data_IF_512283798709
#
_entry.id   IF_512283798709
#
_cell.length_a   1.000
_cell.length_b   1.000
_cell.length_c   1.000
_cell.angle_alpha   90.00
_cell.angle_beta   90.00
_cell.angle_gamma   90.00
#
_symmetry.space_group_name_H-M   'P 1'
#
loop_
_entity.id
_entity.type
_entity.pdbx_description
1 polymer ?
#
# COMPACT_ATOMS: atom_id res chain seq x y z
N UNK A 1 37.02 -36.39 -1.26
CA UNK A 1 37.21 -35.51 -2.48
C UNK A 1 36.74 -34.42 -2.25
N UNK A 2 37.52 -33.82 -1.73
CA UNK A 2 37.12 -31.95 -1.09
C UNK A 2 36.86 -31.05 -2.42
N UNK A 3 35.48 -31.00 -2.66
CA UNK A 3 35.54 -29.77 -3.71
C UNK A 3 35.23 -28.49 -2.85
N UNK A 4 36.53 -27.56 -3.33
CA UNK A 4 36.71 -26.14 -2.84
C UNK A 4 35.67 -25.31 -3.58
N UNK A 5 35.06 -25.40 -4.55
CA UNK A 5 33.95 -24.78 -5.18
C UNK A 5 32.67 -25.06 -4.48
N UNK A 6 32.44 -25.79 -4.14
CA UNK A 6 31.11 -26.06 -3.15
C UNK A 6 31.06 -25.27 -1.79
N UNK A 7 31.73 -24.87 -1.06
CA UNK A 7 32.25 -23.93 -0.07
C UNK A 7 32.10 -22.61 -0.54
N UNK A 8 32.82 -21.68 -1.69
CA UNK A 8 32.72 -20.83 -1.83
C UNK A 8 30.91 -20.11 -2.54
N UNK A 9 30.43 -20.70 -2.99
CA UNK A 9 28.85 -20.60 -3.46
C UNK A 9 27.75 -21.06 -2.44
N UNK A 10 28.12 -21.71 -1.31
CA UNK A 10 27.17 -21.48 -0.17
C UNK A 10 27.56 -20.54 0.71
N UNK A 11 28.74 -20.20 0.90
CA UNK A 11 29.15 -18.68 1.58
C UNK A 11 28.58 -17.53 1.12
N UNK A 12 28.56 -17.48 -0.54
CA UNK A 12 28.34 -16.22 -1.02
C UNK A 12 26.47 -16.55 -0.92
N UNK A 13 25.65 -17.49 -1.26
CA UNK A 13 24.55 -17.92 -1.10
C UNK A 13 23.92 -17.03 0.65
N UNK A 14 24.45 -17.63 1.72
CA UNK A 14 24.54 -17.26 3.00
C UNK A 14 24.46 -15.96 3.23
N UNK A 15 25.45 -15.05 2.59
CA UNK A 15 25.88 -13.85 3.23
C UNK A 15 25.21 -12.53 1.99
N UNK A 16 24.85 -12.83 0.66
CA UNK A 16 22.84 -12.82 0.21
C UNK A 16 21.90 -12.75 1.01
N UNK A 17 21.54 -13.95 1.46
CA UNK A 17 20.29 -14.37 2.12
C UNK A 17 20.30 -13.23 3.59
N UNK A 18 21.39 -13.56 3.91
CA UNK A 18 22.12 -12.21 5.15
C UNK A 18 21.31 -10.65 5.25
N UNK A 19 22.17 -10.60 4.11
CA UNK A 19 21.77 -9.34 3.48
C UNK A 19 20.47 -8.71 3.39
N UNK A 20 19.82 -9.93 2.54
CA UNK A 20 18.35 -9.47 2.48
C UNK A 20 17.54 -9.68 3.16
N UNK A 21 17.50 -10.50 4.46
CA UNK A 21 17.02 -10.68 5.57
C UNK A 21 16.94 -9.06 6.70
N UNK A 22 17.80 -9.05 6.55
CA UNK A 22 19.08 -7.43 7.41
C UNK A 22 18.02 -6.61 6.66
N UNK A 23 17.80 -6.16 5.62
CA UNK A 23 17.25 -5.26 4.87
C UNK A 23 15.52 -5.19 4.87
N UNK A 24 15.09 -6.61 4.75
CA UNK A 24 13.84 -6.85 4.84
C UNK A 24 13.26 -6.96 6.46
N UNK A 25 14.29 -7.03 7.60
CA UNK A 25 14.23 -6.82 9.06
C UNK A 25 13.74 -5.12 9.23
N UNK A 26 14.80 -4.68 8.60
CA UNK A 26 14.61 -3.10 9.08
C UNK A 26 13.76 -2.60 8.19
N UNK A 27 13.16 -2.58 7.32
CA UNK A 27 12.24 -2.10 6.39
C UNK A 27 10.80 -2.37 7.47
N UNK A 28 10.77 -4.18 7.60
CA UNK A 28 9.52 -4.26 8.59
C UNK A 28 9.48 -3.43 9.51
N UNK A 29 10.37 -3.49 10.26
CA UNK A 29 10.72 -2.41 11.85
C UNK A 29 10.61 -1.12 11.24
N UNK A 30 10.43 -0.57 10.67
CA UNK A 30 10.15 1.02 9.83
C UNK A 30 8.67 0.96 9.85
N UNK A 31 8.34 0.11 9.44
CA UNK A 31 6.66 0.00 9.17
C UNK A 31 5.62 -0.34 10.75
N UNK A 32 6.44 -0.75 11.41
CA UNK A 32 6.32 -1.23 12.92
C UNK A 32 5.93 -2.43 13.28
N UNK A 33 6.21 -3.14 12.01
CA UNK A 33 6.10 -4.79 12.41
C UNK A 33 5.02 -5.41 11.19
N UNK A 34 5.12 -6.68 10.63
CA UNK A 34 4.64 -6.80 9.32
C UNK A 34 3.15 -7.73 10.06
N UNK A 35 2.19 -7.01 10.13
CA UNK A 35 0.78 -7.63 10.90
C UNK A 35 -0.39 -7.86 9.63
N UNK A 36 -1.19 -8.17 10.15
CA UNK A 36 -2.07 -8.03 9.48
C UNK A 36 -3.28 -7.02 8.79
N UNK A 37 -3.09 -5.75 9.20
CA UNK A 37 -3.09 -4.82 8.91
C UNK A 37 -2.15 -4.34 7.66
N UNK A 38 -1.18 -4.75 7.95
CA UNK A 38 0.00 -3.76 6.78
C UNK A 38 0.11 -5.00 5.38
N UNK A 39 -0.13 -6.06 6.02
CA UNK A 39 -0.63 -7.03 4.76
C UNK A 39 -2.02 -6.78 3.73
N UNK A 40 -2.84 -6.61 4.54
CA UNK A 40 -4.21 -6.48 3.62
C UNK A 40 -3.98 -4.96 2.89
N UNK A 41 -3.14 -4.03 3.75
CA UNK A 41 -2.55 -2.67 2.90
C UNK A 41 -2.15 -2.76 1.72
N UNK A 42 -1.24 -3.82 1.54
CA UNK A 42 0.05 -4.17 0.77
C UNK A 42 -0.96 -4.82 -0.16
N UNK A 43 -1.78 -5.73 -0.18
CA UNK A 43 -2.35 -6.90 -0.97
C UNK A 43 -3.70 -5.55 -1.90
N UNK A 44 -4.04 -4.50 -0.97
CA UNK A 44 -4.84 -3.62 -2.03
C UNK A 44 -4.37 -2.75 -2.82
N UNK A 45 -3.00 -2.23 -2.19
CA UNK A 45 -1.97 -1.31 -3.23
C UNK A 45 -2.05 -2.55 -4.27
N UNK A 46 -1.45 -3.50 -4.33
CA UNK A 46 -1.13 -4.24 -5.85
C UNK A 46 -2.41 -4.66 -6.46
N UNK A 47 -3.74 -5.00 -5.60
CA UNK A 47 -5.03 -5.27 -6.50
C UNK A 47 -5.57 -4.02 -6.86
N UNK A 48 -5.10 -2.56 -6.43
CA UNK A 48 -5.67 -1.18 -6.90
C UNK A 48 -4.68 -0.87 -8.26
N UNK A 49 -3.73 -0.79 -8.21
CA UNK A 49 -2.35 -1.23 -9.31
C UNK A 49 -3.36 -1.88 -10.57
N UNK A 50 -2.89 -2.92 -10.35
CA UNK A 50 -3.66 -4.38 -11.52
C UNK A 50 -5.44 -3.73 -12.21
N UNK A 51 -5.68 -3.46 -11.04
CA UNK A 51 -7.18 -2.65 -11.29
C UNK A 51 -7.02 -1.62 -12.50
N UNK A 52 -6.33 -0.69 -11.55
CA UNK A 52 -6.24 0.41 -12.74
C UNK A 52 -5.68 0.20 -14.01
N UNK A 53 -4.56 -0.52 -14.19
CA UNK A 53 -3.59 -0.68 -15.34
C UNK A 53 -5.00 -1.28 -16.05
N UNK A 54 -5.71 -2.66 -16.05
CA UNK A 54 -6.84 -3.37 -16.39
C UNK A 54 -7.87 -1.92 -17.46
N UNK A 55 -7.90 -1.08 -16.03
CA UNK A 55 -9.01 -0.03 -17.05
C UNK A 55 -8.55 0.46 -17.96
N UNK A 56 -7.32 1.46 -17.54
CA UNK A 56 -6.61 1.91 -18.97
C UNK A 56 -6.29 1.15 -19.86
N UNK A 57 -5.83 -0.06 -19.93
CA UNK A 57 -5.84 -1.06 -21.02
C UNK A 57 -7.32 -1.02 -21.98
N UNK A 58 -8.54 -0.81 -21.08
CA UNK A 58 -9.46 -1.24 -21.52
C UNK A 58 -10.15 -0.24 -22.38
N UNK A 59 -9.99 0.90 -21.68
CA UNK A 59 -10.45 2.48 -22.20
C UNK A 59 -9.52 2.81 -23.03
N UNK A 60 -8.33 2.11 -23.97
CA UNK A 60 -6.99 2.63 -24.67
C UNK A 60 -6.14 3.57 -24.19
N UNK A 61 -6.28 4.31 -22.61
CA UNK A 61 -5.65 4.88 -22.28
C UNK A 61 -4.27 4.50 -21.47
N UNK A 62 -4.07 3.47 -21.98
CA UNK A 62 -2.70 3.33 -21.22
C UNK A 62 -1.29 3.77 -21.76
N UNK A 63 -0.35 4.75 -20.54
CA UNK A 63 0.04 5.35 -20.75
C UNK A 63 1.62 5.20 -19.67
N UNK A 64 2.46 4.94 -20.17
CA UNK A 64 3.99 4.85 -18.86
C UNK A 64 3.58 5.95 -17.55
N UNK A 65 3.27 7.17 -18.37
CA UNK A 65 3.16 8.15 -17.24
C UNK A 65 2.31 8.15 -16.30
N UNK A 66 0.75 7.56 -16.28
CA UNK A 66 -0.03 7.18 -15.91
C UNK A 66 0.33 6.20 -15.11
N UNK A 67 1.11 4.93 -15.31
CA UNK A 67 1.84 3.55 -14.52
C UNK A 67 2.76 4.59 -13.55
N UNK A 68 3.43 5.18 -13.89
CA UNK A 68 4.44 5.81 -13.25
C UNK A 68 4.16 6.35 -11.65
N UNK A 69 3.26 7.47 -12.00
CA UNK A 69 2.07 8.34 -11.15
C UNK A 69 1.49 7.52 -10.14
N UNK A 70 0.92 6.74 -10.92
CA UNK A 70 0.75 5.48 -9.88
C UNK A 70 1.57 4.65 -8.84
N UNK A 71 2.51 4.72 -9.33
CA UNK A 71 3.73 3.70 -8.50
C UNK A 71 3.75 4.51 -7.44
N UNK A 72 4.60 5.81 -7.85
CA UNK A 72 4.95 7.08 -7.08
C UNK A 72 4.16 7.49 -6.03
N UNK A 73 2.66 7.28 -6.30
CA UNK A 73 1.51 7.36 -5.03
C UNK A 73 1.37 5.93 -3.98
N UNK A 74 1.83 4.68 -4.12
CA UNK A 74 1.64 4.00 -3.89
C UNK A 74 3.05 3.95 -2.68
N UNK A 75 4.37 4.05 -3.64
CA UNK A 75 5.81 4.49 -2.80
C UNK A 75 5.15 5.35 -1.51
N UNK A 76 4.30 6.52 -1.87
CA UNK A 76 4.20 7.65 -0.53
C UNK A 76 3.53 7.14 0.38
N UNK A 77 2.04 6.25 0.16
CA UNK A 77 1.45 6.07 1.23
C UNK A 77 2.64 4.90 2.06
N UNK A 78 3.54 4.01 1.74
CA UNK A 78 4.36 3.14 2.51
C UNK A 78 5.27 4.37 3.37
N UNK A 79 5.65 5.62 2.47
CA UNK A 79 6.70 6.34 3.31
C UNK A 79 5.97 6.83 4.65
N UNK A 80 4.59 7.01 4.25
CA UNK A 80 3.91 7.88 5.25
C UNK A 80 3.27 6.64 6.78
N UNK A 81 3.23 5.79 6.15
CA UNK A 81 3.14 4.68 7.45
C UNK A 81 4.04 4.33 8.48
N UNK A 82 5.46 4.49 7.81
CA UNK A 82 6.76 4.58 8.59
C UNK A 82 6.87 6.07 9.44
N UNK A 83 6.02 7.34 8.48
CA UNK A 83 6.59 8.32 9.69
C UNK A 83 5.10 8.06 10.65
N UNK A 84 3.84 7.42 10.23
CA UNK A 84 3.57 7.48 11.54
C UNK A 84 3.71 6.44 12.60
N UNK A 85 4.27 5.99 12.19
CA UNK A 85 5.05 4.89 13.54
C UNK A 85 6.34 5.50 13.81
N UNK A 86 7.32 6.24 13.54
CA UNK A 86 7.87 7.54 14.08
C UNK A 86 7.58 8.04 14.80
N UNK A 87 6.42 9.04 14.66
CA UNK A 87 5.53 9.58 15.37
C UNK A 87 4.88 9.31 16.54
N UNK A 88 4.33 7.88 16.56
CA UNK A 88 3.54 6.91 17.14
C UNK A 88 5.16 6.95 18.34
N UNK A 89 6.19 6.84 18.27
CA UNK A 89 7.10 6.57 19.18
C UNK A 89 7.37 7.67 20.27
N UNK A 90 6.86 8.57 20.11
CA UNK A 90 7.12 10.00 20.65
C UNK A 90 5.76 10.40 20.75
N UNK A 91 4.74 10.37 20.89
CA UNK A 91 3.24 10.68 21.24
C UNK A 91 2.94 10.09 22.85
N UNK A 92 2.26 10.26 23.06
CA UNK A 92 1.61 10.00 24.50
C UNK A 92 0.96 8.64 24.12
N UNK A 93 1.28 7.46 25.48
CA UNK A 93 0.65 6.34 25.03
C UNK A 93 -0.71 6.17 24.90
N UNK A 94 -1.26 5.50 23.99
CA UNK A 94 -2.82 5.17 23.84
C UNK A 94 -3.10 5.59 22.21
N UNK A 95 -2.43 6.60 21.52
CA UNK A 95 -2.34 7.26 19.94
C UNK A 95 -2.06 6.45 19.08
N UNK A 96 -2.80 5.32 18.25
CA UNK A 96 -2.73 4.58 17.53
C UNK A 96 -2.83 4.91 15.95
N UNK A 97 -1.82 5.65 15.98
CA UNK A 97 -1.33 7.07 14.95
C UNK A 97 -0.95 5.91 13.26
N UNK A 98 -0.38 4.79 13.69
CA UNK A 98 0.13 3.78 12.84
C UNK A 98 -1.03 3.54 11.90
N UNK A 99 -1.73 2.30 13.35
CA UNK A 99 -3.49 1.43 12.53
C UNK A 99 -4.47 2.55 12.04
N UNK A 100 -4.61 3.53 12.95
CA UNK A 100 -5.44 4.81 11.97
C UNK A 100 -4.76 5.28 10.46
N UNK A 101 -3.51 5.22 10.14
CA UNK A 101 -3.19 5.95 8.99
C UNK A 101 -3.11 4.64 8.20
N UNK A 102 -2.74 2.98 8.29
CA UNK A 102 -3.17 1.99 7.51
C UNK A 102 -4.46 2.18 7.44
N UNK A 103 -5.45 2.03 8.30
CA UNK A 103 -6.72 1.95 7.97
C UNK A 103 -7.53 2.87 7.07
N UNK A 104 -6.83 4.63 7.15
CA UNK A 104 -7.40 5.21 6.35
C UNK A 104 -6.59 4.98 4.67
N UNK A 105 -5.64 4.23 4.44
CA UNK A 105 -4.90 3.95 3.09
C UNK A 105 -6.05 2.68 2.97
N UNK A 106 -6.57 1.43 3.61
CA UNK A 106 -7.25 0.53 3.39
C UNK A 106 -8.31 0.94 3.21
N UNK A 107 -9.13 2.12 3.32
CA UNK A 107 -10.12 2.54 2.54
C UNK A 107 -9.74 3.32 1.52
N UNK A 108 -9.35 4.08 1.29
CA UNK A 108 -8.89 4.98 -0.06
C UNK A 108 -8.62 3.52 -1.33
N UNK A 109 -7.48 3.10 -0.72
CA UNK A 109 -7.28 1.39 -1.78
C UNK A 109 -8.29 0.62 -2.37
N UNK A 110 -9.27 0.43 -1.24
CA UNK A 110 -10.39 -0.41 -1.80
C UNK A 110 -11.62 0.17 -2.06
N UNK A 111 -11.69 1.63 -2.04
CA UNK A 111 -12.40 2.65 -2.57
C UNK A 111 -12.29 2.93 -4.43
N UNK A 112 -10.54 2.92 -4.45
CA UNK A 112 -10.09 3.23 -5.30
C UNK A 112 -10.24 1.39 -6.66
N UNK A 113 -10.16 0.55 -5.57
CA UNK A 113 -10.21 -1.28 -6.55
C UNK A 113 -11.94 -1.25 -7.18
N UNK A 114 -12.83 -0.39 -6.44
CA UNK A 114 -14.39 -0.43 -6.49
C UNK A 114 -14.64 0.54 -7.68
N UNK A 115 -13.91 1.42 -7.93
CA UNK A 115 -14.32 2.60 -9.07
C UNK A 115 -13.84 2.43 -9.92
N UNK A 116 -12.50 1.34 -10.25
CA UNK A 116 -11.34 0.68 -11.13
C UNK A 116 -12.35 -0.45 -12.34
N UNK A 117 -13.23 -1.10 -11.03
CA UNK A 117 -13.83 -1.90 -11.35
C UNK A 117 -15.51 -1.53 -11.72
N UNK A 118 -15.94 -0.48 -11.72
CA UNK A 118 -17.20 -0.03 -11.92
C UNK A 118 -17.00 0.56 -13.34
N UNK A 119 -15.85 0.81 -13.71
CA UNK A 119 -15.74 1.08 -14.96
C UNK A 119 -15.90 0.00 -16.02
N UNK A 120 -16.08 -1.46 -15.62
CA UNK A 120 -15.59 -2.31 -16.42
C UNK A 120 -16.97 -3.03 -16.64
N UNK A 121 -17.37 -3.59 -15.21
CA UNK A 121 -18.36 -4.40 -14.57
C UNK A 121 -19.60 -3.48 -14.16
N UNK A 122 -20.85 -3.66 -14.35
CA UNK A 122 -21.62 -2.74 -13.81
C UNK A 122 -22.26 -3.45 -12.34
N UNK A 123 -21.64 -2.68 -12.07
CA UNK A 123 -22.14 -2.55 -10.17
C UNK A 123 -23.42 -2.42 -9.87
N UNK A 124 -23.98 -2.94 -8.82
CA UNK A 124 -25.75 -2.79 -8.23
C UNK A 124 -25.89 -1.15 -8.05
N UNK A 125 -26.77 -0.54 -8.08
CA UNK A 125 -26.82 0.90 -7.90
C UNK A 125 -26.33 1.12 -6.19
N UNK A 126 -26.87 0.40 -5.46
CA UNK A 126 -26.73 0.65 -3.94
C UNK A 126 -25.55 0.69 -3.49
N UNK A 127 -24.80 0.15 -4.54
CA UNK A 127 -23.48 -0.26 -3.86
C UNK A 127 -22.82 1.06 -4.67
N UNK A 128 -23.27 1.79 -5.86
CA UNK A 128 -22.67 3.39 -6.74
C UNK A 128 -22.67 4.42 -5.18
N UNK A 129 -24.09 4.46 -5.15
CA UNK A 129 -24.82 4.96 -3.91
C UNK A 129 -23.83 5.28 -2.40
N UNK A 130 -23.77 3.98 -1.94
CA UNK A 130 -22.76 3.81 -0.73
C UNK A 130 -21.36 4.53 -1.36
N UNK A 131 -20.39 3.64 -2.24
CA UNK A 131 -19.43 4.82 -2.37
C UNK A 131 -19.56 6.01 -2.54
N UNK A 132 -20.58 6.78 -3.15
CA UNK A 132 -20.78 8.24 -3.35
C UNK A 132 -21.58 8.72 -1.95
N UNK A 133 -22.10 8.02 -1.56
CA UNK A 133 -21.64 8.53 0.17
C UNK A 133 -20.51 8.83 0.67
N UNK A 134 -19.43 7.67 1.00
CA UNK A 134 -18.23 7.43 1.48
C UNK A 134 -17.32 8.98 0.89
N UNK A 135 -17.38 9.05 0.01
CA UNK A 135 -16.75 10.01 -0.41
C UNK A 135 -17.38 11.47 -0.47
N UNK A 136 -18.44 11.92 -0.62
CA UNK A 136 -18.53 13.33 0.04
C UNK A 136 -18.22 13.12 1.36
N UNK A 137 -18.91 12.04 2.01
CA UNK A 137 -18.54 12.15 4.01
C UNK A 137 -16.84 12.89 4.19
N UNK A 138 -16.09 11.82 2.87
CA UNK A 138 -14.15 12.26 3.36
C UNK A 138 -14.04 13.60 2.56
N UNK A 139 -14.67 13.83 1.45
CA UNK A 139 -14.68 15.67 1.00
C UNK A 139 -15.28 16.43 1.75
N UNK A 140 -16.26 16.33 2.82
CA UNK A 140 -16.61 17.04 3.83
C UNK A 140 -15.69 17.31 4.99
N UNK A 141 -15.25 16.47 5.70
CA UNK A 141 -14.33 16.78 6.67
C UNK A 141 -12.87 16.88 6.50
N UNK A 142 -12.41 17.37 5.25
CA UNK A 142 -11.52 18.43 4.53
C UNK A 142 -11.59 19.56 4.61
N UNK A 143 -12.85 20.31 3.95
CA UNK A 143 -13.52 21.36 4.02
C UNK A 143 -14.07 22.01 5.29
N UNK A 144 -14.07 20.95 6.26
CA UNK A 144 -14.62 21.83 8.00
C UNK A 144 -13.40 22.06 8.71
N UNK A 145 -11.86 21.56 8.17
CA UNK A 145 -10.84 21.40 8.88
C UNK A 145 -10.21 22.82 8.28
N UNK A 146 -10.57 23.57 6.90
CA UNK A 146 -9.66 24.41 6.31
C UNK A 146 -10.40 25.97 7.00
N UNK A 147 -11.56 26.01 7.67
CA UNK A 147 -11.78 27.43 8.25
C UNK A 147 -11.70 27.09 9.65
#
# INVERSE_FOLDING_TARGET
MYNPFSSGVSAVKFTFSALVAGVFGYFTSFLGGFDTLLSTLLVLIAVDYLTGVICAAYEKKLSSEIGFKGIIKKILMILIVGVAVTLQRILPQGVPLREITILFFICNEGLSVLENTARIIPLPQKLKDVLLQLKEESEKDDNDKEK
#
